data_IF_490936926296
#
_entry.id   IF_490936926296
#
_cell.length_a   1.000
_cell.length_b   1.000
_cell.length_c   1.000
_cell.angle_alpha   90.00
_cell.angle_beta   90.00
_cell.angle_gamma   90.00
#
_symmetry.space_group_name_H-M   'P 1'
#
loop_
_entity.id
_entity.type
_entity.pdbx_description
1 polymer ?
#
# COMPACT_ATOMS: atom_id res chain seq x y z
N UNK A 1 -40.81 12.46 -11.00
CA UNK A 1 -39.25 12.57 -12.03
C UNK A 1 -37.97 12.64 -10.92
N UNK A 2 -37.63 11.47 -11.15
CA UNK A 2 -36.47 10.84 -10.64
C UNK A 2 -34.82 11.66 -11.64
N UNK A 3 -34.31 12.44 -10.85
CA UNK A 3 -33.23 13.28 -11.37
C UNK A 3 -32.03 12.52 -11.41
N UNK A 4 -31.64 11.96 -12.57
CA UNK A 4 -30.80 11.57 -12.68
C UNK A 4 -29.58 11.97 -12.44
N UNK A 5 -28.87 11.73 -11.04
CA UNK A 5 -27.81 12.57 -10.46
C UNK A 5 -26.28 11.70 -11.52
N UNK A 6 -25.89 11.91 -12.89
CA UNK A 6 -24.77 11.41 -13.10
C UNK A 6 -23.63 11.90 -12.40
N UNK A 7 -23.82 11.17 -11.30
CA UNK A 7 -22.22 11.35 -10.27
C UNK A 7 -21.14 10.72 -10.95
N UNK A 8 -20.25 11.97 -11.36
CA UNK A 8 -19.26 11.71 -12.32
C UNK A 8 -18.38 11.15 -11.14
N UNK A 9 -18.11 10.03 -11.30
CA UNK A 9 -16.87 9.58 -9.46
C UNK A 9 -15.93 9.91 -9.84
N UNK A 10 -15.20 10.62 -10.85
CA UNK A 10 -14.04 10.83 -11.06
C UNK A 10 -13.94 12.46 -9.95
N UNK A 11 -15.32 12.92 -9.38
CA UNK A 11 -15.35 13.87 -8.49
C UNK A 11 -15.43 13.66 -6.60
N UNK A 12 -15.69 12.04 -6.48
CA UNK A 12 -16.17 11.61 -5.36
C UNK A 12 -14.75 11.10 -4.91
N UNK A 13 -14.46 12.01 -3.53
CA UNK A 13 -13.49 11.44 -2.62
C UNK A 13 -13.80 10.43 -1.48
N UNK A 14 -13.56 9.25 -1.65
CA UNK A 14 -14.19 7.90 -1.49
C UNK A 14 -13.06 8.21 0.17
N UNK A 15 -13.74 8.35 1.69
CA UNK A 15 -13.39 7.71 2.85
C UNK A 15 -13.42 6.47 3.36
N UNK A 16 -13.30 5.63 4.17
CA UNK A 16 -10.82 5.76 3.93
C UNK A 16 -10.81 5.50 2.73
N UNK A 17 -9.72 6.04 2.37
CA UNK A 17 -8.92 5.89 1.06
C UNK A 17 -8.55 4.90 1.09
N UNK A 18 -9.01 3.97 -0.26
CA UNK A 18 -8.84 2.74 -0.87
C UNK A 18 -7.15 2.61 -1.18
N UNK A 19 -7.40 1.88 -0.89
CA UNK A 19 -6.20 0.66 -1.68
C UNK A 19 -5.16 1.51 -2.74
N UNK A 20 -4.04 2.10 -2.90
CA UNK A 20 -3.99 2.77 -4.11
C UNK A 20 -3.59 1.83 -4.95
N UNK A 21 -3.58 0.56 -5.06
CA UNK A 21 -2.89 -0.45 -6.33
C UNK A 21 -4.32 -1.40 -6.75
N UNK A 22 -5.02 -1.55 -5.74
CA UNK A 22 -6.50 -2.20 -6.00
C UNK A 22 -8.17 -2.28 -5.57
N UNK A 23 -7.70 -0.72 -5.43
CA UNK A 23 -9.17 -0.02 -4.88
C UNK A 23 -9.97 -0.69 -3.62
N UNK A 24 -9.31 -1.83 -2.83
CA UNK A 24 -9.61 -2.54 -1.85
C UNK A 24 -9.92 -1.78 -0.75
N UNK A 25 -11.09 -1.42 0.17
CA UNK A 25 -11.24 -0.83 1.62
C UNK A 25 -11.07 -1.51 2.71
N UNK A 26 -11.00 -3.15 2.55
CA UNK A 26 -10.31 -3.53 3.69
C UNK A 26 -8.64 -3.49 4.23
N UNK A 27 -8.78 -3.10 5.48
CA UNK A 27 -7.32 -2.96 6.08
C UNK A 27 -6.21 -2.31 5.58
N UNK A 28 -6.75 -1.16 5.38
CA UNK A 28 -5.50 -0.31 4.07
C UNK A 28 -4.96 0.73 5.20
N UNK A 29 -3.50 0.58 4.70
CA UNK A 29 -2.50 1.34 6.20
C UNK A 29 -1.75 2.46 5.06
N UNK A 30 -0.97 3.24 5.95
CA UNK A 30 -0.04 3.51 4.77
C UNK A 30 1.73 2.59 5.04
N UNK A 31 1.93 2.66 4.32
CA UNK A 31 2.68 2.39 3.71
C UNK A 31 4.03 2.47 2.22
N UNK A 32 5.19 2.56 3.21
CA UNK A 32 6.09 3.43 1.77
C UNK A 32 5.87 4.73 1.17
N UNK A 33 4.51 5.51 1.92
CA UNK A 33 4.26 5.99 0.82
C UNK A 33 2.72 6.31 0.26
N UNK A 34 2.46 4.94 0.39
CA UNK A 34 0.87 4.81 -0.43
C UNK A 34 -0.03 4.12 0.57
N UNK A 35 -0.95 4.02 -0.01
CA UNK A 35 -2.21 3.58 1.03
C UNK A 35 -2.57 2.31 0.41
N UNK A 36 -2.15 1.06 1.39
CA UNK A 36 -2.14 0.24 0.80
C UNK A 36 -2.78 -1.11 1.62
N UNK A 37 -4.01 -2.25 1.03
CA UNK A 37 -4.35 -3.66 1.73
C UNK A 37 -2.89 -4.09 2.04
N UNK A 38 -3.43 -5.13 3.03
CA UNK A 38 -2.71 -6.23 3.39
C UNK A 38 -1.56 -6.89 2.62
N UNK A 39 -2.39 -7.32 1.91
CA UNK A 39 -2.30 -8.23 0.42
C UNK A 39 -1.30 -7.76 -0.37
N UNK A 40 -1.65 -6.00 -1.08
CA UNK A 40 -0.48 -5.24 -1.80
C UNK A 40 0.96 -4.94 -0.63
N UNK A 41 0.73 -4.82 0.57
CA UNK A 41 1.80 -4.77 1.12
C UNK A 41 2.67 -5.94 1.25
N UNK A 42 2.04 -6.77 1.75
CA UNK A 42 3.13 -8.18 1.59
C UNK A 42 3.08 -8.53 0.42
N UNK A 43 2.72 -8.44 -0.70
CA UNK A 43 3.76 -8.73 -2.50
C UNK A 43 4.78 -7.70 -2.55
N UNK A 44 4.46 -6.50 -1.79
CA UNK A 44 5.63 -5.20 -2.29
C UNK A 44 6.73 -5.71 -1.62
N UNK A 45 6.27 -6.39 -0.43
CA UNK A 45 7.71 -7.02 0.84
C UNK A 45 8.30 -7.99 -0.14
N UNK A 46 7.38 -8.83 -0.04
CA UNK A 46 8.44 -10.02 -1.04
C UNK A 46 9.01 -9.61 -2.15
N UNK A 47 8.39 -9.01 -3.38
CA UNK A 47 8.68 -8.94 -4.14
C UNK A 47 10.29 -7.76 -4.34
N UNK A 48 10.35 -6.92 -3.26
CA UNK A 48 11.51 -5.94 -2.77
C UNK A 48 11.81 -6.72 -1.54
N UNK A 49 12.28 -8.00 -1.15
CA UNK A 49 13.15 -8.28 0.12
C UNK A 49 13.70 -8.00 0.68
N UNK A 50 15.22 -7.51 -0.38
CA UNK A 50 16.33 -6.53 -0.17
C UNK A 50 15.75 -5.33 0.29
N UNK A 51 15.02 -4.44 0.53
CA UNK A 51 14.73 -3.35 0.74
C UNK A 51 14.12 -3.57 2.04
N UNK A 52 13.48 -4.39 2.48
CA UNK A 52 12.75 -4.53 3.89
C UNK A 52 13.20 -5.78 4.66
N UNK A 53 14.51 -6.19 4.62
CA UNK A 53 15.68 -7.49 4.79
C UNK A 53 15.88 -6.62 5.94
N UNK A 54 15.70 -7.34 7.29
CA UNK A 54 16.20 -7.08 8.66
C UNK A 54 17.54 -6.85 8.36
N UNK A 55 18.61 -5.93 9.18
CA UNK A 55 19.53 -5.76 8.99
C UNK A 55 20.39 -6.73 9.55
N UNK A 56 20.31 -8.09 9.69
CA UNK A 56 20.84 -9.66 10.28
C UNK A 56 22.23 -9.81 9.15
N UNK A 57 22.52 -8.96 8.29
CA UNK A 57 23.51 -8.97 7.55
C UNK A 57 25.09 -8.13 7.75
N UNK A 58 24.55 -7.21 8.87
CA UNK A 58 26.39 -6.33 9.43
C UNK A 58 26.51 -7.25 10.78
N UNK A 59 26.93 -8.37 10.09
CA UNK A 59 27.98 -8.74 11.52
C UNK A 59 29.61 -8.08 10.60
N UNK A 60 30.24 -6.89 11.55
CA UNK A 60 31.46 -6.61 11.25
C UNK A 60 32.47 -7.82 11.14
N UNK A 61 32.79 -7.52 9.68
CA UNK A 61 34.03 -8.48 9.41
C UNK A 61 34.96 -8.06 10.47
N UNK A 62 35.57 -8.34 11.36
CA UNK A 62 36.83 -8.50 12.27
C UNK A 62 38.17 -8.82 11.25
N UNK A 63 38.50 -7.85 10.35
CA UNK A 63 39.65 -7.79 10.31
C UNK A 63 41.05 -8.32 11.15
N UNK A 64 41.95 -9.51 11.47
CA UNK A 64 42.89 -9.77 11.75
C UNK A 64 43.93 -8.93 11.69
#
# INVERSE_FOLDING_TARGET
MMSNFIVDSANIVSFPRPCTLCESTGNVQKFAGLMLCESCQENIRITNSGMFASNDQIEPKAQD
#
